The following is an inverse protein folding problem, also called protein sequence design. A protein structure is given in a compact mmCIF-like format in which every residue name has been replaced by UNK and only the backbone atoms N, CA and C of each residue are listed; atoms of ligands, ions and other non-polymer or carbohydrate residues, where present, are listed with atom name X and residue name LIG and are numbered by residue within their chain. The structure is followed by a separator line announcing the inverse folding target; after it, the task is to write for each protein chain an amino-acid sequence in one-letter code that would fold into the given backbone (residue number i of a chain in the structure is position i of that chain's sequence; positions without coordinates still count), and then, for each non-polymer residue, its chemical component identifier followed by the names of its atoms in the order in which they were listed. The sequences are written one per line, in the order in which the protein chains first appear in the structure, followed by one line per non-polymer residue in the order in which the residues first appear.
data_IF_572529218743
#
_entry.id   IF_572529218743
#
_cell.length_a   1.000
_cell.length_b   1.000
_cell.length_c   1.000
_cell.angle_alpha   90.00
_cell.angle_beta   90.00
_cell.angle_gamma   90.00
#
_symmetry.space_group_name_H-M   'P 1'
#
loop_
_entity.id
_entity.type
_entity.pdbx_description
1 polymer ?
#
# COMPACT_ATOMS: atom_id res chain seq x y z
N UNK A 1 9.16 -15.28 -26.55
CA UNK A 1 7.68 -14.28 -25.68
C UNK A 1 7.25 -15.13 -24.97
N UNK A 2 7.25 -15.24 -23.52
CA UNK A 2 6.22 -16.18 -23.19
C UNK A 2 4.73 -15.23 -23.36
N UNK A 3 4.39 -16.34 -23.08
CA UNK A 3 2.63 -16.12 -23.70
C UNK A 3 1.83 -15.41 -22.31
N UNK A 4 0.71 -14.43 -22.78
CA UNK A 4 0.14 -13.68 -21.63
C UNK A 4 -0.36 -14.79 -20.57
N UNK A 5 -0.73 -16.16 -20.83
CA UNK A 5 -1.57 -16.88 -20.12
C UNK A 5 -0.07 -17.26 -19.14
N UNK A 6 0.97 -17.70 -19.39
CA UNK A 6 1.90 -17.98 -18.21
C UNK A 6 2.43 -17.01 -17.48
N UNK A 7 2.02 -15.38 -17.74
CA UNK A 7 2.26 -14.07 -16.86
C UNK A 7 1.18 -14.62 -15.83
N UNK A 8 0.00 -14.70 -16.14
CA UNK A 8 -1.27 -14.75 -14.91
C UNK A 8 -0.80 -15.99 -14.17
N UNK A 9 -0.72 -17.44 -14.75
CA UNK A 9 -0.27 -18.49 -13.89
C UNK A 9 1.05 -18.21 -12.77
N UNK A 10 1.62 -17.77 -13.37
CA UNK A 10 3.14 -17.06 -12.35
C UNK A 10 2.83 -16.79 -11.17
N UNK A 11 1.72 -15.43 -12.13
CA UNK A 11 1.16 -14.48 -10.76
C UNK A 11 0.60 -14.90 -9.42
N UNK A 12 -0.34 -15.70 -10.41
CA UNK A 12 -1.16 -16.50 -9.23
C UNK A 12 -0.51 -17.54 -8.37
N UNK A 13 0.42 -18.58 -9.00
CA UNK A 13 1.35 -18.98 -8.14
C UNK A 13 2.05 -18.30 -7.00
N UNK A 14 2.14 -16.97 -6.98
CA UNK A 14 3.29 -16.55 -6.99
C UNK A 14 1.93 -16.18 -4.81
N UNK A 15 0.76 -15.83 -5.19
CA UNK A 15 -0.59 -15.39 -4.89
C UNK A 15 -0.60 -16.43 -3.66
N UNK A 16 -0.62 -17.59 -4.42
CA UNK A 16 -0.65 -19.02 -3.81
C UNK A 16 0.80 -19.62 -2.69
N UNK A 17 1.50 -19.15 -2.99
CA UNK A 17 2.65 -19.33 -2.38
C UNK A 17 2.61 -18.65 -1.08
N UNK A 18 2.47 -17.05 -1.45
CA UNK A 18 2.78 -16.06 0.21
C UNK A 18 1.45 -16.35 0.98
N UNK A 19 0.02 -16.89 0.52
CA UNK A 19 -0.63 -17.23 1.53
C UNK A 19 -0.60 -18.53 2.59
N UNK A 20 0.48 -19.58 2.16
CA UNK A 20 0.42 -20.48 2.54
C UNK A 20 1.45 -20.25 3.06
N UNK A 21 2.64 -19.56 2.97
CA UNK A 21 4.05 -19.13 3.64
C UNK A 21 3.59 -18.36 4.97
N UNK A 22 2.38 -17.39 4.63
CA UNK A 22 2.15 -16.55 5.47
C UNK A 22 0.84 -17.20 6.78
N UNK A 23 0.60 -18.85 6.01
CA UNK A 23 -0.92 -19.16 6.79
C UNK A 23 -2.00 -18.29 7.16
N UNK A 24 -2.38 -17.58 5.69
CA UNK A 24 -3.89 -16.20 5.64
C UNK A 24 -4.47 -16.93 4.72
N UNK A 25 -5.25 -16.32 4.27
CA UNK A 25 -6.08 -16.74 3.48
C UNK A 25 -6.67 -15.01 2.63
N UNK A 26 -6.92 -14.59 1.45
CA UNK A 26 -7.83 -13.72 0.78
C UNK A 26 -8.38 -12.80 1.33
N UNK A 27 -9.63 -13.75 2.09
CA UNK A 27 -10.58 -12.74 2.80
C UNK A 27 -9.74 -12.09 4.02
N UNK A 28 -8.88 -13.06 4.60
CA UNK A 28 -8.17 -12.31 6.26
C UNK A 28 -7.08 -11.31 5.42
N UNK A 29 -6.59 -11.43 4.37
CA UNK A 29 -5.72 -10.37 3.73
C UNK A 29 -6.72 -9.30 3.85
N UNK A 30 -7.48 -9.20 2.87
CA UNK A 30 -8.61 -8.27 2.54
C UNK A 30 -9.33 -7.33 3.57
N UNK A 31 -9.19 -8.38 4.68
CA UNK A 31 -10.17 -7.75 6.00
C UNK A 31 -9.09 -7.04 6.93
N UNK A 32 -7.39 -7.26 7.06
CA UNK A 32 -6.61 -6.76 7.56
C UNK A 32 -6.37 -5.52 6.57
N UNK A 33 -6.59 -5.09 5.61
CA UNK A 33 -5.91 -4.24 4.51
C UNK A 33 -7.75 -3.02 5.02
N UNK A 34 -8.71 -3.61 4.78
CA UNK A 34 -9.54 -2.64 5.45
C UNK A 34 -9.92 -2.23 6.49
N UNK A 35 -9.32 -2.80 7.30
CA UNK A 35 -9.34 -2.36 8.76
C UNK A 35 -8.05 -1.90 9.62
N UNK A 36 -7.15 -1.48 8.23
CA UNK A 36 -6.01 -0.79 8.49
C UNK A 36 -5.90 0.37 7.29
N UNK A 37 -5.17 -0.31 6.70
CA UNK A 37 -4.24 1.49 5.56
C UNK A 37 -5.80 1.75 5.00
N UNK A 38 -6.46 0.94 4.50
CA UNK A 38 -8.11 1.42 3.80
C UNK A 38 -8.94 2.97 4.95
N UNK A 39 -8.53 2.96 6.16
CA UNK A 39 -9.08 4.03 7.18
C UNK A 39 -8.39 5.40 6.65
N UNK A 40 -6.80 5.67 6.30
CA UNK A 40 -6.75 6.54 6.26
C UNK A 40 -6.02 6.78 4.56
N UNK A 41 -6.02 5.83 3.61
CA UNK A 41 -5.66 5.81 2.24
C UNK A 41 -6.89 4.58 1.42
N UNK A 42 -8.54 5.25 1.35
CA UNK A 42 -9.60 4.94 0.95
C UNK A 42 -9.48 4.42 -0.42
N UNK A 43 -8.27 4.20 -1.45
CA UNK A 43 -8.47 4.07 -2.90
C UNK A 43 -8.87 2.86 -3.54
N UNK A 44 -9.03 1.94 -2.76
CA UNK A 44 -10.06 0.52 -2.78
C UNK A 44 -11.07 0.38 -2.69
N UNK A 45 -11.96 0.19 -3.73
CA UNK A 45 -13.47 -0.10 -3.14
C UNK A 45 -13.79 -1.58 -2.53
N UNK A 46 -14.38 -1.50 -1.05
CA UNK A 46 -14.39 -3.04 -0.88
C UNK A 46 -15.45 -4.08 -1.33
N UNK A 47 -16.41 -3.03 -1.55
CA UNK A 47 -17.78 -3.92 -2.30
C UNK A 47 -17.07 -4.85 -3.67
N UNK A 48 -16.16 -3.57 -4.65
CA UNK A 48 -16.24 -3.87 -5.83
C UNK A 48 -15.07 -5.26 -5.97
N UNK A 49 -13.85 -5.39 -4.74
CA UNK A 49 -12.93 -6.30 -4.18
C UNK A 49 -13.62 -7.80 -4.16
N UNK A 50 -15.05 -7.58 -2.85
CA UNK A 50 -15.56 -8.55 -2.78
C UNK A 50 -16.13 -9.23 -3.72
N UNK A 51 -17.17 -8.35 -4.92
CA UNK A 51 -17.96 -8.58 -5.99
C UNK A 51 -17.12 -9.53 -6.51
N UNK A 52 -15.55 -8.86 -6.81
CA UNK A 52 -14.68 -9.31 -7.86
C UNK A 52 -14.03 -11.11 -7.11
N UNK A 53 -14.25 -10.89 -5.92
CA UNK A 53 -13.93 -12.19 -4.94
C UNK A 53 -14.54 -13.32 -5.14
N UNK A 54 -16.39 -12.85 -5.13
CA UNK A 54 -17.15 -13.54 -5.52
C UNK A 54 -17.12 -14.30 -7.00
N UNK A 55 -17.04 -14.00 -7.93
CA UNK A 55 -16.60 -14.05 -9.10
C UNK A 55 -15.44 -15.09 -9.43
N UNK A 56 -14.65 -15.66 -8.26
CA UNK A 56 -13.95 -16.45 -8.12
C UNK A 56 -14.03 -17.92 -8.32
N UNK A 57 -15.11 -18.27 -8.23
CA UNK A 57 -15.16 -19.89 -8.51
C UNK A 57 -14.91 -20.64 -9.90
N UNK A 58 -14.27 -19.44 -10.70
CA UNK A 58 -13.65 -19.60 -11.84
C UNK A 58 -12.09 -19.61 -11.33
N UNK A 59 -11.68 -20.97 -11.41
CA UNK A 59 -9.79 -21.77 -10.74
C UNK A 59 -8.89 -21.00 -10.69
N UNK A 60 -9.28 -19.51 -12.19
CA UNK A 60 -8.13 -18.51 -11.94
C UNK A 60 -8.76 -17.11 -12.12
N UNK A 61 -8.15 -15.78 -11.33
CA UNK A 61 -8.42 -14.44 -10.69
C UNK A 61 -8.13 -14.04 -12.00
N UNK A 62 -8.80 -12.73 -12.16
CA UNK A 62 -7.88 -11.79 -13.19
C UNK A 62 -6.20 -11.50 -12.90
N UNK A 63 -5.34 -11.05 -13.56
CA UNK A 63 -4.15 -11.00 -13.18
C UNK A 63 -4.33 -9.31 -12.25
N UNK A 64 -5.18 -8.60 -12.92
CA UNK A 64 -5.06 -7.04 -12.13
C UNK A 64 -5.39 -7.39 -10.41
N UNK A 65 -6.56 -8.32 -10.45
CA UNK A 65 -7.18 -8.97 -8.86
C UNK A 65 -5.85 -9.78 -8.37
N UNK A 66 -4.78 -10.64 -9.01
CA UNK A 66 -3.79 -11.31 -8.11
C UNK A 66 -3.44 -10.18 -7.68
N UNK A 67 -2.55 -9.07 -8.21
CA UNK A 67 -1.39 -8.15 -8.54
C UNK A 67 -1.71 -7.29 -6.89
N UNK A 68 -3.09 -6.87 -6.61
CA UNK A 68 -3.69 -6.16 -5.84
C UNK A 68 -3.91 -6.92 -4.56
N UNK A 69 -4.15 -8.25 -4.61
CA UNK A 69 -4.39 -9.01 -3.55
C UNK A 69 -2.56 -9.26 -3.31
N UNK A 70 -1.51 -9.50 -3.79
CA UNK A 70 -0.18 -9.51 -3.64
C UNK A 70 0.16 -7.88 -3.10
N UNK A 71 -0.35 -6.74 -3.61
CA UNK A 71 0.33 -5.56 -2.91
C UNK A 71 -0.48 -5.32 -1.55
N UNK A 72 -1.35 -5.75 -1.39
CA UNK A 72 -2.19 -5.60 -0.13
C UNK A 72 -1.58 -6.16 0.67
N UNK A 73 -1.17 -7.17 0.96
CA UNK A 73 -0.21 -8.63 1.48
C UNK A 73 0.91 -7.50 1.73
N UNK A 74 1.26 -7.49 0.95
CA UNK A 74 2.95 -6.66 1.32
C UNK A 74 3.31 -5.36 2.40
N UNK A 75 1.75 -4.81 2.70
CA UNK A 75 1.74 -3.66 3.40
C UNK A 75 0.94 -4.39 4.46
N UNK A 76 0.34 -5.44 4.84
CA UNK A 76 -0.62 -5.36 6.11
C UNK A 76 0.59 -6.44 6.94
N UNK A 77 1.60 -7.59 6.05
CA UNK A 77 2.31 -8.27 6.54
C UNK A 77 3.39 -7.23 7.50
N UNK A 78 3.40 -7.57 8.64
CA UNK A 78 4.38 -7.24 9.73
C UNK A 78 5.99 -7.12 9.56
N UNK A 79 6.26 -6.25 9.56
CA UNK A 79 8.53 -5.77 9.37
C UNK A 79 8.74 -7.12 10.37
N UNK A 80 8.02 -7.67 11.42
CA UNK A 80 8.34 -8.46 12.25
C UNK A 80 8.05 -10.19 11.52
N UNK A 81 7.13 -10.43 10.83
CA UNK A 81 6.85 -11.77 10.22
C UNK A 81 7.53 -12.06 8.78
N UNK A 82 8.51 -11.00 8.24
CA UNK A 82 10.01 -10.77 7.00
C UNK A 82 10.48 -12.72 7.95
N UNK A 83 11.08 -13.22 6.54
CA UNK A 83 12.52 -13.77 7.01
C UNK A 83 13.43 -13.00 7.72
N UNK A 84 14.11 -13.18 8.69
CA UNK A 84 15.64 -12.35 8.99
C UNK A 84 16.37 -12.07 7.92
N UNK A 85 16.21 -11.33 7.07
CA UNK A 85 17.08 -10.81 5.90
C UNK A 85 17.05 -9.22 6.01
N UNK A 86 18.46 -9.02 6.23
CA UNK A 86 19.14 -7.81 7.05
C UNK A 86 18.04 -7.06 5.67
N UNK A 87 17.78 -6.87 4.26
CA UNK A 87 17.35 -6.14 3.47
C UNK A 87 15.99 -6.15 2.90
N UNK A 88 14.98 -5.57 3.27
CA UNK A 88 13.44 -5.66 2.38
C UNK A 88 13.75 -5.85 0.96
N UNK A 89 14.88 -5.55 0.21
CA UNK A 89 15.29 -5.64 -1.13
C UNK A 89 15.55 -6.99 -0.94
N UNK A 90 15.44 -8.03 -0.36
CA UNK A 90 15.46 -9.27 -0.71
C UNK A 90 14.33 -10.22 -0.11
N UNK A 91 12.97 -9.45 -0.06
CA UNK A 91 12.03 -9.85 -0.07
C UNK A 91 11.29 -10.17 -1.73
N UNK A 92 11.23 -11.91 -1.48
CA UNK A 92 11.13 -12.73 -2.64
C UNK A 92 9.37 -11.77 -2.88
N UNK A 93 8.55 -11.69 -2.04
CA UNK A 93 7.31 -11.42 -2.66
C UNK A 93 7.24 -9.65 -2.93
N UNK A 94 8.21 -9.16 -2.42
CA UNK A 94 8.21 -7.52 -2.98
C UNK A 94 8.82 -7.89 -4.60
N UNK A 95 9.95 -8.45 -4.48
CA UNK A 95 10.36 -8.84 -6.22
C UNK A 95 9.61 -9.27 -6.96
N UNK A 96 8.93 -10.38 -6.69
CA UNK A 96 7.47 -10.93 -7.43
C UNK A 96 6.31 -9.87 -7.86
N UNK A 97 5.87 -9.02 -6.59
CA UNK A 97 5.35 -8.08 -6.76
C UNK A 97 5.72 -6.83 -7.83
N UNK A 98 6.55 -6.29 -7.37
CA UNK A 98 7.68 -5.68 -8.69
C UNK A 98 7.75 -6.06 -9.93
N UNK A 99 8.36 -7.04 -10.34
CA UNK A 99 8.20 -7.88 -11.58
C UNK A 99 6.33 -7.61 -12.14
N UNK A 100 5.53 -8.11 -11.67
CA UNK A 100 4.40 -8.13 -11.95
C UNK A 100 3.91 -6.74 -12.18
N UNK A 101 4.07 -5.89 -11.89
CA UNK A 101 3.71 -4.17 -11.59
C UNK A 101 4.01 -3.96 -12.90
N UNK A 102 5.25 -4.47 -13.09
CA UNK A 102 6.32 -3.49 -14.33
C UNK A 102 6.02 -4.17 -15.72
N UNK A 103 5.67 -5.39 -15.40
CA UNK A 103 5.04 -6.27 -16.55
C UNK A 103 3.44 -5.54 -16.73
N UNK A 104 2.57 -5.11 -16.17
CA UNK A 104 1.36 -4.80 -16.02
C UNK A 104 1.38 -3.36 -16.82
N UNK A 105 2.16 -2.42 -16.50
CA UNK A 105 2.89 -0.95 -16.64
C UNK A 105 3.43 -1.38 -18.20
N UNK A 106 3.91 -2.12 -18.44
CA UNK A 106 4.73 -2.01 -19.62
C UNK A 106 3.63 -2.47 -21.05
N UNK A 107 3.13 -3.59 -20.26
CA UNK A 107 1.93 -4.64 -22.00
C UNK A 107 0.62 -4.29 -21.47
N UNK A 108 -0.33 -3.73 -20.17
CA UNK A 108 -1.32 -3.92 -20.24
C UNK A 108 -1.66 -2.43 -20.34
N UNK A 109 -3.23 -2.27 -20.66
CA UNK A 109 -3.93 -1.26 -20.74
C UNK A 109 -3.74 -0.20 -19.54
N UNK A 110 -3.46 1.22 -19.60
CA UNK A 110 -3.63 2.03 -18.70
C UNK A 110 -5.06 1.94 -17.79
N UNK A 111 -5.07 1.63 -16.37
CA UNK A 111 -6.26 1.62 -15.70
C UNK A 111 -6.35 2.17 -14.17
N UNK A 112 -7.07 2.41 -13.74
CA UNK A 112 -7.56 3.01 -12.31
C UNK A 112 -6.93 1.99 -11.46
N UNK A 113 -7.18 0.75 -11.70
CA UNK A 113 -7.02 -0.77 -11.25
C UNK A 113 -5.36 -0.60 -10.58
N UNK A 114 -4.25 -0.51 -12.14
CA UNK A 114 -3.01 0.07 -12.22
C UNK A 114 -2.85 0.62 -11.00
N UNK A 115 -2.91 2.08 -10.90
CA UNK A 115 -2.97 3.11 -10.31
C UNK A 115 -3.11 2.68 -8.49
N UNK A 116 -4.16 2.17 -8.89
CA UNK A 116 -4.57 1.33 -6.99
C UNK A 116 -3.62 0.65 -6.41
N UNK A 117 -2.73 -0.20 -7.48
CA UNK A 117 -2.10 -0.85 -7.17
C UNK A 117 -0.54 -0.82 -6.96
N UNK A 118 -0.42 0.12 -7.41
CA UNK A 118 1.14 1.02 -7.36
C UNK A 118 0.80 2.22 -6.56
N UNK A 119 0.24 2.54 -5.85
CA UNK A 119 0.10 3.64 -4.79
C UNK A 119 0.56 2.58 -2.99
N UNK A 120 -0.20 1.17 -3.13
CA UNK A 120 0.32 0.44 -1.54
C UNK A 120 1.83 -0.05 -2.08
N UNK A 121 2.50 -0.48 -3.02
CA UNK A 121 3.14 -0.74 -3.35
C UNK A 121 4.47 0.36 -3.10
N UNK A 122 4.70 1.70 -3.93
CA UNK A 122 5.40 2.75 -3.74
C UNK A 122 5.46 2.85 -1.71
N UNK A 123 3.99 3.03 -1.29
CA UNK A 123 4.01 3.00 0.35
C UNK A 123 4.43 2.19 1.35
N UNK A 124 4.75 0.70 0.67
CA UNK A 124 5.88 0.02 1.44
C UNK A 124 7.32 0.38 0.93
N UNK A 125 7.64 0.50 -0.71
CA UNK A 125 8.75 1.10 -0.61
C UNK A 125 9.41 2.09 0.18
N UNK A 126 8.62 2.94 0.56
CA UNK A 126 8.88 4.10 1.29
C UNK A 126 9.03 3.60 2.97
N UNK A 127 8.31 3.14 3.13
CA UNK A 127 7.98 2.63 4.74
C UNK A 127 9.46 1.98 5.06
N UNK A 128 9.68 1.01 3.93
CA UNK A 128 11.04 -0.03 3.70
C UNK A 128 12.37 1.05 3.53
N UNK A 129 12.16 2.22 3.55
CA UNK A 129 13.45 2.81 3.23
C UNK A 129 14.17 2.46 1.90
N UNK A 130 13.12 2.64 1.00
CA UNK A 130 13.91 2.12 -0.44
C UNK A 130 13.55 3.42 -1.31
N UNK A 131 13.57 4.63 -1.06
CA UNK A 131 13.07 6.02 -1.68
C UNK A 131 13.45 6.05 -2.80
N UNK A 132 14.11 5.35 -3.91
CA UNK A 132 14.20 5.69 -5.23
C UNK A 132 12.61 4.86 -6.06
N UNK A 133 13.21 3.77 -5.68
CA UNK A 133 12.17 3.14 -6.20
C UNK A 133 10.40 3.62 -5.87
N UNK A 134 10.78 3.87 -4.16
CA UNK A 134 9.15 4.57 -3.96
C UNK A 134 8.47 5.98 -4.79
N UNK A 135 9.91 6.85 -5.33
CA UNK A 135 9.72 7.89 -6.13
C UNK A 135 9.55 7.24 -7.73
N UNK A 136 10.08 6.43 -8.17
CA UNK A 136 9.56 5.59 -9.64
C UNK A 136 8.28 5.04 -9.55
N UNK A 137 7.81 4.45 -8.49
CA UNK A 137 6.41 3.81 -8.68
C UNK A 137 5.46 4.83 -8.85
N UNK A 138 5.46 5.78 -7.64
CA UNK A 138 4.31 7.44 -7.45
C UNK A 138 4.70 7.96 -8.44
N UNK A 139 5.56 8.11 -8.84
CA UNK A 139 5.92 8.61 -10.55
C UNK A 139 4.82 7.79 -11.71
N UNK A 140 5.13 6.74 -11.42
CA UNK A 140 4.14 5.94 -13.00
C UNK A 140 2.74 6.41 -12.57
N UNK A 141 2.53 6.13 -11.22
CA UNK A 141 0.78 6.26 -10.74
C UNK A 141 0.77 7.46 -11.51
N UNK A 142 1.55 8.63 -11.21
CA UNK A 142 0.89 9.65 -11.91
C UNK A 142 0.78 10.05 -13.46
N UNK A 143 1.24 9.58 -14.32
CA UNK A 143 1.96 9.05 -15.34
C UNK A 143 0.10 8.42 -15.96
N UNK A 144 -0.11 7.60 -15.46
CA UNK A 144 -1.42 6.68 -15.35
C UNK A 144 -2.52 7.49 -15.42
N UNK A 145 -2.16 8.12 -13.75
CA UNK A 145 -3.19 9.06 -13.60
C UNK A 145 -3.84 10.36 -15.25
N UNK A 146 -2.77 10.50 -14.94
CA UNK A 146 -2.54 11.97 -16.47
C UNK A 146 -2.94 11.14 -17.69
N UNK A 147 -2.70 10.16 -18.02
CA UNK A 147 -3.27 9.52 -19.24
C UNK A 147 -4.81 9.04 -19.39
N UNK A 148 -5.15 8.82 -18.19
CA UNK A 148 -7.20 8.50 -17.73
C UNK A 148 -7.24 9.55 -17.96
N UNK A 149 -6.88 11.19 -17.35
CA UNK A 149 -7.35 12.39 -17.01
C UNK A 149 -8.00 12.38 -16.15
N UNK A 150 -7.56 12.12 -15.07
CA UNK A 150 -8.38 12.07 -13.94
C UNK A 150 -8.68 13.26 -13.40
N UNK A 151 -7.57 14.08 -13.85
CA UNK A 151 -7.31 15.70 -13.50
C UNK A 151 -8.79 16.43 -14.05
N UNK A 152 -9.21 16.37 -15.40
CA UNK A 152 -10.46 16.49 -15.96
C UNK A 152 -11.50 16.10 -15.57
N UNK A 153 -11.83 14.54 -14.42
CA UNK A 153 -12.64 14.45 -13.77
C UNK A 153 -12.91 14.89 -12.51
N UNK A 154 -11.66 15.15 -11.95
CA UNK A 154 -12.02 15.40 -10.54
C UNK A 154 -12.49 17.44 -10.75
N UNK A 155 -11.75 17.93 -11.81
CA UNK A 155 -11.63 19.37 -11.62
C UNK A 155 -13.68 19.29 -12.07
N UNK A 156 -13.91 18.77 -13.13
CA UNK A 156 -15.37 18.87 -13.08
C UNK A 156 -16.16 18.61 -12.05
N UNK A 157 -15.95 17.71 -10.89
CA UNK A 157 -16.74 16.92 -9.74
C UNK A 157 -16.72 18.40 -8.83
N UNK A 158 -15.63 18.97 -8.57
CA UNK A 158 -15.33 20.12 -7.63
C UNK A 158 -16.44 21.09 -8.12
N UNK A 159 -17.11 21.36 -9.01
CA UNK A 159 -18.00 22.45 -9.46
C UNK A 159 -19.20 22.12 -9.12
N UNK A 160 -19.68 20.40 -8.85
CA UNK A 160 -21.36 20.04 -8.81
C UNK A 160 -21.59 20.02 -7.52
N UNK A 161 -22.68 20.00 -7.24
CA UNK A 161 -23.50 19.72 -6.04
C UNK A 161 -23.39 18.15 -5.52
N UNK A 162 -23.48 17.86 -4.61
CA UNK A 162 -23.32 16.59 -3.69
C UNK A 162 -24.67 15.28 -4.26
N UNK A 163 -25.18 15.74 -5.34
CA UNK A 163 -26.15 14.37 -6.05
C UNK A 163 -25.25 13.09 -5.83
N UNK A 164 -26.00 11.81 -6.30
CA UNK A 164 -25.20 10.47 -6.37
C UNK A 164 -24.30 10.43 -7.09
N UNK A 165 -23.18 10.38 -6.61
CA UNK A 165 -22.20 10.63 -7.31
C UNK A 165 -21.39 8.59 -8.23
N UNK A 166 -21.24 8.87 -9.35
CA UNK A 166 -21.06 7.20 -9.97
C UNK A 166 -20.21 6.75 -9.13
N UNK A 167 -20.20 5.55 -8.96
CA UNK A 167 -18.99 4.74 -8.11
C UNK A 167 -17.55 4.65 -8.92
N UNK A 168 -17.46 5.02 -10.03
CA UNK A 168 -16.31 4.63 -10.96
C UNK A 168 -15.62 5.93 -10.62
N UNK A 169 -16.78 7.54 -10.75
CA UNK A 169 -16.14 8.75 -10.56
C UNK A 169 -15.58 8.86 -9.27
N UNK A 170 -16.29 8.79 -8.07
CA UNK A 170 -15.83 8.34 -7.01
C UNK A 170 -14.79 7.47 -6.53
N UNK A 171 -13.99 6.27 -7.29
CA UNK A 171 -13.54 6.05 -6.91
C UNK A 171 -12.00 6.79 -7.69
N UNK A 172 -12.26 7.10 -8.54
CA UNK A 172 -11.37 8.03 -9.70
C UNK A 172 -10.62 9.44 -8.19
N UNK A 173 -11.89 10.12 -8.26
CA UNK A 173 -11.90 11.24 -7.19
C UNK A 173 -10.50 10.79 -5.71
N UNK A 174 -11.09 9.24 -5.17
CA UNK A 174 -10.71 8.75 -3.45
C UNK A 174 -8.75 8.12 -4.42
N UNK A 175 -8.91 7.84 -5.60
CA UNK A 175 -7.69 7.51 -5.87
C UNK A 175 -6.84 8.65 -6.58
N UNK A 176 -7.26 9.61 -7.08
CA UNK A 176 -6.53 11.10 -7.38
C UNK A 176 -6.07 11.62 -6.03
N UNK A 177 -6.69 11.53 -4.54
CA UNK A 177 -6.25 12.12 -3.31
C UNK A 177 -5.45 11.37 -3.06
N UNK A 178 -5.71 9.91 -2.83
CA UNK A 178 -4.61 8.86 -2.53
C UNK A 178 -3.28 9.04 -2.66
N UNK A 179 -3.20 8.93 -4.42
CA UNK A 179 -1.72 9.73 -5.05
C UNK A 179 -1.32 11.09 -4.63
N UNK A 180 -1.92 12.00 -4.38
CA UNK A 180 -1.69 13.61 -3.98
C UNK A 180 -0.66 12.74 -2.15
N UNK A 181 -1.76 12.41 -1.80
CA UNK A 181 -1.57 12.30 -0.59
C UNK A 181 0.04 11.39 0.12
N UNK A 182 0.21 10.67 -0.93
CA UNK A 182 1.31 9.75 -1.24
C UNK A 182 2.55 10.59 -1.03
N UNK A 183 2.47 10.95 -2.46
CA UNK A 183 3.59 11.73 -3.39
C UNK A 183 3.75 13.18 -2.36
N UNK A 184 2.85 13.86 -1.65
CA UNK A 184 3.39 14.71 -0.65
C UNK A 184 4.18 13.95 0.67
N UNK A 185 3.93 12.69 1.06
CA UNK A 185 4.38 11.84 2.30
C UNK A 185 5.63 11.57 1.98
N UNK A 186 6.16 11.10 0.46
CA UNK A 186 6.97 10.58 0.17
C UNK A 186 8.56 11.56 -0.21
N UNK A 187 7.89 12.75 -0.37
CA UNK A 187 8.64 14.08 -0.43
C UNK A 187 8.48 14.97 0.51
N UNK A 188 8.16 14.49 1.62
CA UNK A 188 8.24 15.28 2.79
C UNK A 188 9.89 15.33 3.17
N UNK A 189 10.05 16.96 3.48
CA UNK A 189 11.28 17.42 4.39
C UNK A 189 11.94 15.85 5.12
N UNK A 190 13.02 16.26 5.54
CA UNK A 190 13.07 15.62 7.17
C UNK A 190 12.82 16.75 7.93
N UNK A 191 12.01 16.51 9.08
CA UNK A 191 10.86 17.01 9.86
C UNK A 191 12.38 17.52 10.78
N UNK A 192 12.30 19.23 10.80
CA UNK A 192 12.96 19.73 11.75
C UNK A 192 12.43 19.64 13.11
N UNK A 193 12.94 19.05 14.29
CA UNK A 193 12.42 18.76 15.31
C UNK A 193 11.48 20.23 16.15
N UNK A 194 10.52 19.89 15.90
CA UNK A 194 9.64 21.15 16.25
C UNK A 194 10.28 21.84 17.55
N UNK A 195 10.54 22.98 18.01
CA UNK A 195 11.05 23.58 18.90
C UNK A 195 9.67 23.86 20.06
N UNK A 196 8.78 22.60 20.23
CA UNK A 196 7.87 22.22 20.97
C UNK A 196 8.21 21.87 22.25
N UNK A 197 8.38 22.69 23.59
CA UNK A 197 8.58 22.32 24.64
C UNK A 197 8.54 20.81 25.46
N UNK A 198 7.23 20.40 24.69
CA UNK A 198 7.14 18.72 24.90
C UNK A 198 7.43 17.69 24.06
N UNK A 199 8.35 18.08 22.96
CA UNK A 199 9.21 17.28 22.11
C UNK A 199 10.44 17.17 22.92
N UNK A 200 10.84 18.29 23.58
CA UNK A 200 12.82 18.49 24.18
C UNK A 200 12.45 18.00 25.35
N UNK A 201 11.68 17.21 25.89
CA UNK A 201 11.71 16.96 27.28
C UNK A 201 12.64 15.86 27.08
N UNK A 202 13.78 16.35 27.80
CA UNK A 202 14.45 15.44 27.83
C UNK A 202 14.20 14.19 29.09
N UNK A 203 14.38 12.32 28.63
CA UNK A 203 13.80 11.65 29.21
C UNK A 203 14.24 11.82 30.94
N UNK A 204 13.47 12.02 32.05
CA UNK A 204 13.72 12.03 33.10
C UNK A 204 14.70 11.17 33.65
N UNK A 205 15.80 11.36 34.10
CA UNK A 205 16.91 10.52 34.45
C UNK A 205 16.22 10.26 36.10
N UNK A 206 15.71 9.54 36.12
CA UNK A 206 14.98 8.75 37.16
C UNK A 206 16.34 8.12 38.44
N UNK A 207 17.10 9.18 38.89
CA UNK A 207 17.96 8.87 40.01
C UNK A 207 17.64 8.93 41.33
N UNK A 208 16.39 9.48 41.54
CA UNK A 208 15.66 9.92 42.68
C UNK A 208 15.24 8.70 43.03
N UNK A 209 15.05 7.70 42.64
CA UNK A 209 14.58 6.43 43.67
C UNK A 209 15.67 5.35 43.85
N UNK A 210 16.73 6.10 44.20
CA UNK A 210 17.81 5.31 45.16
C UNK A 210 17.98 5.83 46.39
N UNK A 211 17.91 6.78 46.68
CA UNK A 211 17.98 7.42 47.85
C UNK A 211 17.01 7.33 49.08
N UNK A 212 16.36 5.76 49.15
CA UNK A 212 15.44 6.01 50.55
C UNK A 212 16.87 5.47 51.36
N UNK A 213 16.81 6.59 52.49
CA UNK A 213 17.56 6.41 53.76
C UNK A 213 16.81 5.56 54.44
N UNK A 214 15.51 4.29 54.57
CA UNK A 214 15.37 3.85 55.54
C UNK A 214 16.50 2.10 55.90
N UNK A 215 17.54 2.08 56.04
CA UNK A 215 18.52 1.47 56.68
C UNK A 215 19.22 1.65 57.76
N UNK A 216 19.06 2.64 58.43
CA UNK A 216 19.36 3.35 59.83
C UNK A 216 19.02 3.72 60.86
N UNK A 217 17.98 3.00 61.56
CA UNK A 217 17.88 3.70 63.12
C UNK A 217 16.67 2.39 63.78
N UNK A 218 17.16 1.39 64.53
CA UNK A 218 16.04 0.94 65.53
C UNK A 218 15.23 -0.78 64.75
#
# INVERSE_FOLDING_TARGET
MLRPQWMHFTLWSCVLRFLSDNHTTIERTTQKYFATVHMWLPIISQSRLQRANQKFDDLEPSPGFSLRILAMHLLITSLSEYPTTPNSEESQWYRACKHHFGQHVALAESSIDLVQTGIPIALFEHTQCIHNRAHMTIGICARVTYTLKMDDVVAQQSNRALGEMNLKVKAMILTWWGLILLDRYINLPPMEVPEHPAVQQKPLQVSILQNDPLSASL
#
